data_IF_352165116930
#
_entry.id   IF_352165116930
#
_cell.length_a   1.000
_cell.length_b   1.000
_cell.length_c   1.000
_cell.angle_alpha   90.00
_cell.angle_beta   90.00
_cell.angle_gamma   90.00
#
_symmetry.space_group_name_H-M   'P 1'
#
loop_
_entity.id
_entity.type
_entity.pdbx_description
1 polymer ?
2 non-polymer ?
3 water ?
#
# COMPACT_ATOMS: atom_id res chain seq x y z
N UNK A 1 6.84 -6.79 7.65
CA UNK A 1 6.26 -7.39 8.83
C UNK A 1 5.04 -6.65 9.34
N UNK A 2 5.21 -5.44 9.87
CA UNK A 2 4.07 -4.74 10.47
C UNK A 2 3.10 -4.17 9.44
N UNK A 3 1.87 -3.92 9.88
CA UNK A 3 0.85 -3.26 9.09
C UNK A 3 1.32 -1.93 8.54
N UNK A 4 1.88 -1.10 9.42
CA UNK A 4 2.35 0.23 9.06
C UNK A 4 3.52 0.22 8.09
N UNK A 5 4.49 -0.65 8.29
CA UNK A 5 5.63 -0.74 7.38
C UNK A 5 5.18 -1.18 6.01
N UNK A 6 4.37 -2.23 5.95
CA UNK A 6 3.84 -2.70 4.68
C UNK A 6 3.09 -1.58 3.95
N UNK A 7 2.22 -0.88 4.68
CA UNK A 7 1.44 0.19 4.05
C UNK A 7 2.32 1.37 3.60
N UNK A 8 3.25 1.78 4.45
CA UNK A 8 4.16 2.88 4.10
C UNK A 8 4.96 2.50 2.86
N UNK A 9 5.42 1.26 2.82
CA UNK A 9 6.19 0.78 1.67
C UNK A 9 5.34 0.72 0.41
N UNK A 10 4.11 0.21 0.55
CA UNK A 10 3.16 0.19 -0.57
C UNK A 10 2.89 1.59 -1.10
N UNK A 11 2.69 2.55 -0.20
CA UNK A 11 2.42 3.93 -0.60
C UNK A 11 3.63 4.55 -1.32
N UNK A 12 4.82 4.35 -0.76
CA UNK A 12 6.04 4.78 -1.44
C UNK A 12 6.17 4.18 -2.83
N UNK A 13 5.87 2.90 -2.97
CA UNK A 13 5.96 2.25 -4.27
C UNK A 13 4.95 2.80 -5.29
N UNK A 14 3.72 3.08 -4.86
CA UNK A 14 2.76 3.77 -5.74
C UNK A 14 3.30 5.12 -6.20
N UNK A 15 3.86 5.88 -5.26
CA UNK A 15 4.36 7.22 -5.58
C UNK A 15 5.53 7.15 -6.55
N UNK A 16 6.41 6.18 -6.31
CA UNK A 16 7.60 6.01 -7.15
C UNK A 16 7.27 5.58 -8.57
N UNK A 17 6.04 5.12 -8.80
CA UNK A 17 5.62 4.68 -10.13
C UNK A 17 5.20 5.86 -11.02
N UNK A 18 4.87 6.97 -10.38
CA UNK A 18 4.47 8.19 -11.07
C UNK A 18 5.74 8.86 -11.55
N UNK A 19 5.90 8.99 -12.88
CA UNK A 19 7.22 9.25 -13.49
C UNK A 19 7.88 10.53 -12.99
N UNK A 20 7.07 11.54 -12.69
CA UNK A 20 7.61 12.82 -12.25
C UNK A 20 8.04 12.81 -10.78
N UNK A 21 7.41 11.98 -9.95
CA UNK A 21 7.88 11.83 -8.58
C UNK A 21 9.10 10.92 -8.53
N UNK A 22 9.39 10.25 -9.65
CA UNK A 22 10.32 9.12 -9.64
C UNK A 22 11.71 9.46 -9.12
N UNK A 23 12.23 10.62 -9.51
CA UNK A 23 13.58 11.00 -9.10
C UNK A 23 13.64 11.91 -7.87
N UNK A 24 12.50 12.08 -7.18
CA UNK A 24 12.49 12.84 -5.93
C UNK A 24 13.31 12.11 -4.87
N UNK A 25 13.92 12.85 -3.94
CA UNK A 25 14.70 12.17 -2.89
C UNK A 25 13.85 11.22 -2.05
N UNK A 26 14.47 10.14 -1.58
CA UNK A 26 13.80 9.12 -0.77
C UNK A 26 12.99 9.74 0.37
N UNK A 27 13.59 10.68 1.10
CA UNK A 27 12.92 11.29 2.25
C UNK A 27 11.64 12.04 1.85
N UNK A 28 11.63 12.68 0.69
CA UNK A 28 10.43 13.40 0.27
C UNK A 28 9.34 12.41 -0.13
N UNK A 29 9.74 11.32 -0.76
CA UNK A 29 8.79 10.27 -1.11
C UNK A 29 8.18 9.63 0.12
N UNK A 30 8.99 9.48 1.18
CA UNK A 30 8.51 8.95 2.46
C UNK A 30 7.49 9.89 3.08
N UNK A 31 7.81 11.19 3.10
CA UNK A 31 6.89 12.17 3.63
C UNK A 31 5.63 12.30 2.78
N UNK A 32 5.77 12.21 1.46
CA UNK A 32 4.60 12.22 0.58
C UNK A 32 3.69 11.04 0.93
N UNK A 33 4.28 9.85 1.09
CA UNK A 33 3.53 8.68 1.51
C UNK A 33 2.74 8.94 2.78
N UNK A 34 3.35 9.66 3.72
CA UNK A 34 2.68 9.97 4.99
C UNK A 34 1.59 11.04 4.83
N UNK A 35 1.47 11.61 3.63
CA UNK A 35 0.43 12.60 3.37
C UNK A 35 -0.80 11.96 2.74
N UNK A 36 -0.59 10.90 1.98
CA UNK A 36 -1.67 10.21 1.27
C UNK A 36 -2.83 9.86 2.18
N UNK A 37 -4.04 10.16 1.70
CA UNK A 37 -5.25 9.79 2.42
C UNK A 37 -6.05 8.83 1.58
N UNK A 38 -6.51 7.75 2.21
CA UNK A 38 -7.31 6.75 1.56
C UNK A 38 -8.73 7.31 1.40
N UNK A 39 -9.27 7.24 0.18
CA UNK A 39 -10.60 7.74 -0.08
C UNK A 39 -11.43 6.72 -0.87
N UNK A 40 -12.73 6.67 -0.62
CA UNK A 40 -13.59 5.66 -1.24
C UNK A 40 -14.75 6.23 -2.05
N UNK A 41 -15.05 5.56 -3.17
CA UNK A 41 -16.14 5.96 -4.05
C UNK A 41 -16.95 4.75 -4.48
N UNK A 42 -18.23 4.96 -4.74
CA UNK A 42 -19.09 3.88 -5.23
C UNK A 42 -19.23 4.00 -6.74
N UNK A 43 -19.68 2.91 -7.37
CA UNK A 43 -19.95 2.88 -8.79
C UNK A 43 -20.74 4.09 -9.28
N UNK A 44 -20.24 4.75 -10.32
CA UNK A 44 -20.95 5.87 -10.92
C UNK A 44 -20.75 7.23 -10.25
N UNK A 45 -20.04 7.24 -9.13
CA UNK A 45 -19.71 8.47 -8.44
C UNK A 45 -18.70 9.28 -9.25
N UNK A 46 -18.98 10.56 -9.47
CA UNK A 46 -17.99 11.45 -10.02
C UNK A 46 -16.94 11.74 -8.97
N UNK A 47 -15.75 11.18 -9.19
CA UNK A 47 -14.61 11.49 -8.34
C UNK A 47 -14.12 12.90 -8.65
N UNK A 48 -14.10 13.23 -9.93
CA UNK A 48 -13.73 14.57 -10.38
C UNK A 48 -14.78 15.01 -11.38
N UNK A 49 -15.22 16.27 -11.28
CA UNK A 49 -16.11 16.83 -12.28
C UNK A 49 -15.38 17.82 -13.17
N UNK A 50 -15.57 17.68 -14.48
CA UNK A 50 -14.99 18.62 -15.44
C UNK A 50 -15.36 20.05 -15.06
N UNK A 51 -14.39 20.96 -15.11
CA UNK A 51 -14.67 22.35 -14.77
C UNK A 51 -14.40 22.73 -13.32
N UNK A 52 -14.30 21.74 -12.44
CA UNK A 52 -13.96 22.01 -11.04
C UNK A 52 -12.58 22.65 -10.91
N UNK A 53 -12.44 23.57 -9.97
CA UNK A 53 -11.14 24.16 -9.71
C UNK A 53 -10.46 23.29 -8.66
N UNK A 54 -9.89 22.19 -9.14
CA UNK A 54 -9.37 21.14 -8.29
C UNK A 54 -8.00 21.37 -7.72
N UNK A 55 -7.72 20.66 -6.64
CA UNK A 55 -6.49 20.84 -5.88
C UNK A 55 -5.98 19.50 -5.40
N UNK A 56 -6.47 18.41 -5.99
CA UNK A 56 -6.08 17.10 -5.50
C UNK A 56 -5.66 16.12 -6.59
N UNK A 57 -4.65 15.31 -6.24
CA UNK A 57 -4.08 14.27 -7.11
C UNK A 57 -4.50 12.92 -6.56
N UNK A 58 -4.74 11.95 -7.46
CA UNK A 58 -5.30 10.66 -7.07
C UNK A 58 -4.47 9.50 -7.62
N UNK A 59 -4.12 8.56 -6.77
CA UNK A 59 -3.61 7.29 -7.24
C UNK A 59 -4.68 6.24 -6.95
N UNK A 60 -4.99 5.42 -7.94
CA UNK A 60 -5.97 4.35 -7.75
C UNK A 60 -5.33 3.14 -7.09
N UNK A 61 -5.88 2.71 -5.96
CA UNK A 61 -5.39 1.50 -5.31
C UNK A 61 -6.35 0.31 -5.46
N UNK A 62 -7.64 0.60 -5.69
CA UNK A 62 -8.64 -0.44 -5.92
C UNK A 62 -9.63 0.02 -6.97
N UNK A 63 -10.07 -0.88 -7.83
CA UNK A 63 -11.16 -0.56 -8.73
C UNK A 63 -10.68 0.08 -10.02
N UNK A 64 -11.63 0.57 -10.81
CA UNK A 64 -11.33 1.22 -12.07
C UNK A 64 -12.18 2.46 -12.23
N UNK A 65 -11.71 3.40 -13.03
CA UNK A 65 -12.45 4.61 -13.34
C UNK A 65 -12.51 4.84 -14.83
N UNK A 66 -13.58 5.51 -15.26
CA UNK A 66 -13.69 5.94 -16.64
C UNK A 66 -13.54 7.45 -16.72
N UNK A 67 -12.68 7.90 -17.63
CA UNK A 67 -12.47 9.33 -17.84
C UNK A 67 -13.21 9.76 -19.08
N UNK A 68 -14.04 10.79 -18.93
CA UNK A 68 -14.87 11.28 -20.03
C UNK A 68 -14.81 12.81 -20.10
N UNK A 69 -15.23 13.35 -21.25
CA UNK A 69 -15.25 14.79 -21.48
C UNK A 69 -16.58 15.22 -22.11
N UNK A 70 -17.18 16.30 -21.61
CA UNK A 70 -18.34 16.88 -22.25
C UNK A 70 -17.89 17.79 -23.39
N UNK A 71 -18.41 17.54 -24.59
CA UNK A 71 -17.96 18.25 -25.79
C UNK A 71 -19.08 19.16 -26.29
N UNK A 72 -20.28 18.89 -25.79
CA UNK A 72 -21.50 19.43 -26.35
C UNK A 72 -22.66 18.82 -25.56
N UNK A 73 -23.68 19.61 -25.23
CA UNK A 73 -24.78 19.13 -24.40
C UNK A 73 -25.69 18.14 -25.13
N UNK A 74 -25.37 17.83 -26.38
CA UNK A 74 -26.25 17.04 -27.24
C UNK A 74 -25.69 15.65 -27.55
N UNK A 75 -24.42 15.59 -27.90
CA UNK A 75 -23.78 14.33 -28.25
C UNK A 75 -23.43 13.55 -26.99
N UNK A 76 -23.10 12.28 -27.16
CA UNK A 76 -22.55 11.49 -26.07
C UNK A 76 -21.33 12.22 -25.52
N UNK A 77 -21.16 12.16 -24.19
CA UNK A 77 -19.87 12.53 -23.62
C UNK A 77 -18.82 11.69 -24.31
N UNK A 78 -17.64 12.24 -24.46
CA UNK A 78 -16.54 11.57 -25.13
C UNK A 78 -15.75 10.73 -24.14
N UNK A 79 -15.70 9.43 -24.39
CA UNK A 79 -14.93 8.51 -23.57
C UNK A 79 -13.47 8.68 -23.88
N UNK A 80 -12.68 8.98 -22.85
CA UNK A 80 -11.25 9.17 -23.04
C UNK A 80 -10.48 7.87 -22.78
N UNK A 81 -10.59 7.33 -21.57
CA UNK A 81 -9.84 6.14 -21.18
C UNK A 81 -10.36 5.56 -19.86
N UNK A 82 -10.00 4.31 -19.60
CA UNK A 82 -10.32 3.65 -18.35
C UNK A 82 -9.01 3.38 -17.61
N UNK A 83 -8.99 3.62 -16.31
CA UNK A 83 -7.78 3.47 -15.53
C UNK A 83 -8.01 2.51 -14.38
N UNK A 84 -6.95 1.83 -13.93
CA UNK A 84 -7.09 0.87 -12.85
C UNK A 84 -5.99 1.01 -11.82
N UNK A 85 -5.89 0.01 -10.94
CA UNK A 85 -4.90 0.00 -9.86
C UNK A 85 -3.48 0.38 -10.34
N UNK A 86 -2.88 1.35 -9.67
CA UNK A 86 -1.54 1.81 -10.03
C UNK A 86 -1.57 3.01 -10.97
N UNK A 87 -2.67 3.19 -11.69
CA UNK A 87 -2.84 4.39 -12.51
C UNK A 87 -3.12 5.60 -11.64
N UNK A 88 -3.07 6.79 -12.24
CA UNK A 88 -3.27 8.02 -11.48
C UNK A 88 -3.94 9.04 -12.36
N UNK A 89 -4.46 10.09 -11.73
CA UNK A 89 -5.07 11.16 -12.49
C UNK A 89 -5.14 12.40 -11.65
N UNK A 90 -5.34 13.54 -12.32
CA UNK A 90 -5.57 14.79 -11.62
C UNK A 90 -4.29 15.51 -11.23
N UNK A 91 -3.16 15.00 -11.71
CA UNK A 91 -1.84 15.47 -11.31
C UNK A 91 -1.59 16.95 -11.61
N UNK A 92 -2.26 17.48 -12.62
CA UNK A 92 -2.09 18.90 -12.94
C UNK A 92 -2.49 19.82 -11.79
N UNK A 93 -3.35 19.34 -10.90
CA UNK A 93 -3.81 20.16 -9.77
C UNK A 93 -2.72 20.38 -8.72
N UNK A 94 -1.65 19.58 -8.77
CA UNK A 94 -0.53 19.82 -7.85
C UNK A 94 0.32 21.00 -8.30
N UNK A 95 0.37 21.23 -9.61
CA UNK A 95 1.30 22.22 -10.19
C UNK A 95 0.96 23.68 -9.92
N UNK A 96 -0.27 23.97 -9.54
CA UNK A 96 -0.67 25.36 -9.32
C UNK A 96 -2.16 25.45 -9.56
N UNK A 97 -2.68 26.66 -9.78
CA UNK A 97 -4.10 26.80 -10.07
C UNK A 97 -4.48 25.97 -11.30
N UNK A 98 -5.49 25.13 -11.13
CA UNK A 98 -5.83 24.18 -12.16
C UNK A 98 -7.34 24.14 -12.28
N UNK A 99 -7.82 23.78 -13.46
CA UNK A 99 -9.23 23.52 -13.69
C UNK A 99 -9.34 22.16 -14.37
N UNK A 100 -10.15 21.27 -13.78
CA UNK A 100 -10.37 19.95 -14.34
C UNK A 100 -10.92 20.09 -15.76
N UNK A 101 -10.33 19.35 -16.69
CA UNK A 101 -10.79 19.37 -18.07
C UNK A 101 -11.54 18.09 -18.45
N UNK A 102 -11.82 17.24 -17.46
CA UNK A 102 -12.49 15.96 -17.73
C UNK A 102 -13.14 15.42 -16.48
N UNK A 103 -14.16 14.61 -16.68
CA UNK A 103 -14.76 13.89 -15.58
C UNK A 103 -13.97 12.63 -15.31
N UNK A 104 -13.87 12.26 -14.04
CA UNK A 104 -13.39 10.93 -13.69
C UNK A 104 -14.52 10.26 -12.90
N UNK A 105 -15.02 9.14 -13.41
CA UNK A 105 -16.20 8.49 -12.84
C UNK A 105 -15.86 7.07 -12.41
N UNK A 106 -16.21 6.71 -11.17
CA UNK A 106 -15.92 5.37 -10.67
C UNK A 106 -16.71 4.36 -11.47
N UNK A 107 -16.05 3.30 -11.93
CA UNK A 107 -16.70 2.28 -12.76
C UNK A 107 -17.14 1.08 -11.91
N UNK A 108 -16.90 1.17 -10.61
CA UNK A 108 -17.22 0.12 -9.64
C UNK A 108 -16.72 0.70 -8.33
N UNK A 109 -16.72 -0.08 -7.24
CA UNK A 109 -16.12 0.44 -6.01
C UNK A 109 -14.64 0.82 -6.26
N UNK A 110 -14.26 2.01 -5.82
CA UNK A 110 -12.91 2.54 -6.07
C UNK A 110 -12.31 3.03 -4.76
N UNK A 111 -11.03 2.73 -4.56
CA UNK A 111 -10.29 3.39 -3.50
C UNK A 111 -9.17 4.18 -4.14
N UNK A 112 -9.03 5.45 -3.76
CA UNK A 112 -7.89 6.23 -4.19
C UNK A 112 -7.01 6.67 -3.02
N UNK A 113 -5.75 6.95 -3.34
CA UNK A 113 -4.81 7.53 -2.39
C UNK A 113 -4.66 8.97 -2.85
N UNK A 114 -4.95 9.91 -1.96
CA UNK A 114 -5.15 11.28 -2.36
C UNK A 114 -4.16 12.23 -1.67
N UNK A 115 -3.62 13.17 -2.43
CA UNK A 115 -2.85 14.27 -1.86
C UNK A 115 -3.30 15.60 -2.45
N UNK A 116 -3.38 16.64 -1.62
CA UNK A 116 -3.79 17.97 -2.07
C UNK A 116 -2.57 18.83 -2.42
N UNK A 117 -2.81 19.88 -3.22
CA UNK A 117 -1.76 20.77 -3.70
C UNK A 117 -1.01 21.46 -2.56
N UNK A 118 -1.73 21.93 -1.53
CA UNK A 118 -1.09 22.59 -0.39
C UNK A 118 -0.06 21.71 0.34
N UNK A 119 -0.44 20.47 0.64
CA UNK A 119 0.47 19.55 1.31
C UNK A 119 1.64 19.23 0.42
N UNK A 120 1.37 19.09 -0.88
CA UNK A 120 2.40 18.77 -1.85
C UNK A 120 3.38 19.92 -2.01
N UNK A 121 2.84 21.12 -2.16
CA UNK A 121 3.67 22.28 -2.45
C UNK A 121 4.61 22.57 -1.27
N UNK A 122 4.11 22.36 -0.05
CA UNK A 122 4.94 22.63 1.11
C UNK A 122 6.11 21.65 1.21
N UNK A 123 5.92 20.42 0.75
CA UNK A 123 7.00 19.43 0.73
C UNK A 123 7.98 19.67 -0.40
N UNK A 124 7.45 19.97 -1.59
CA UNK A 124 8.30 20.32 -2.73
C UNK A 124 9.08 21.58 -2.44
N UNK A 125 8.43 22.52 -1.78
CA UNK A 125 9.08 23.77 -1.41
C UNK A 125 10.24 23.55 -0.46
N UNK A 126 10.31 22.37 0.14
CA UNK A 126 11.36 22.08 1.09
C UNK A 126 12.59 21.46 0.45
N UNK A 127 12.50 21.11 -0.83
CA UNK A 127 13.65 20.59 -1.58
C UNK A 127 14.81 21.59 -1.62
N UNK A 128 16.04 21.07 -1.59
CA UNK A 128 17.19 21.94 -1.82
C UNK A 128 17.22 22.41 -3.26
N UNK A 129 18.08 23.38 -3.53
CA UNK A 129 18.13 24.07 -4.82
C UNK A 129 18.33 23.10 -5.97
N UNK A 130 19.27 22.18 -5.80
CA UNK A 130 19.58 21.24 -6.87
C UNK A 130 18.39 20.30 -7.10
N UNK A 131 17.81 19.81 -6.02
CA UNK A 131 16.68 18.89 -6.14
C UNK A 131 15.46 19.59 -6.71
N UNK A 132 15.21 20.80 -6.23
CA UNK A 132 14.07 21.57 -6.71
C UNK A 132 14.22 21.87 -8.20
N UNK A 133 15.44 22.17 -8.62
CA UNK A 133 15.69 22.47 -10.04
C UNK A 133 15.47 21.24 -10.90
N UNK A 134 15.95 20.09 -10.43
CA UNK A 134 15.75 18.84 -11.16
C UNK A 134 14.25 18.54 -11.31
N UNK A 135 13.50 18.74 -10.24
CA UNK A 135 12.07 18.48 -10.29
C UNK A 135 11.40 19.43 -11.28
N UNK A 136 11.64 20.72 -11.12
CA UNK A 136 11.06 21.73 -12.00
C UNK A 136 11.44 21.48 -13.47
N UNK A 137 12.69 21.12 -13.72
CA UNK A 137 13.14 20.80 -15.08
C UNK A 137 12.39 19.60 -15.67
N UNK A 138 12.12 18.61 -14.83
CA UNK A 138 11.41 17.43 -15.30
C UNK A 138 9.99 17.82 -15.71
N UNK A 139 9.37 18.68 -14.91
CA UNK A 139 8.04 19.19 -15.22
C UNK A 139 8.01 19.95 -16.54
N UNK A 140 9.00 20.83 -16.73
CA UNK A 140 9.08 21.63 -17.96
C UNK A 140 9.26 20.75 -19.19
N UNK A 141 10.12 19.74 -19.06
CA UNK A 141 10.38 18.81 -20.16
C UNK A 141 9.13 18.00 -20.52
N UNK A 142 8.50 17.40 -19.52
CA UNK A 142 7.29 16.62 -19.74
C UNK A 142 6.20 17.50 -20.36
N UNK A 143 6.06 18.72 -19.85
CA UNK A 143 5.08 19.66 -20.40
C UNK A 143 5.32 19.92 -21.88
N UNK A 144 6.56 20.20 -22.25
CA UNK A 144 6.87 20.45 -23.65
C UNK A 144 6.62 19.23 -24.53
N UNK A 145 7.10 18.08 -24.07
CA UNK A 145 7.02 16.87 -24.90
C UNK A 145 5.58 16.37 -25.11
N UNK A 146 4.72 16.59 -24.11
CA UNK A 146 3.32 16.20 -24.28
C UNK A 146 2.66 17.10 -25.32
N UNK A 147 3.05 18.37 -25.35
CA UNK A 147 2.52 19.31 -26.33
C UNK A 147 3.10 19.12 -27.73
N UNK A 148 4.41 18.93 -27.80
CA UNK A 148 5.12 18.83 -29.08
C UNK A 148 4.69 17.61 -29.89
N UNK A 149 4.20 16.59 -29.21
CA UNK A 149 3.74 15.38 -29.91
C UNK A 149 2.51 15.69 -30.75
N UNK A 150 1.82 16.79 -30.43
CA UNK A 150 0.57 17.13 -31.09
C UNK A 150 0.53 18.61 -31.48
N UNK B 9 -8.19 15.19 14.38
CA UNK B 9 -9.46 14.63 13.94
C UNK B 9 -9.33 13.14 13.62
N UNK B 10 -8.42 12.81 12.71
CA UNK B 10 -8.12 11.42 12.41
C UNK B 10 -6.98 10.89 13.29
N UNK B 11 -6.71 11.59 14.39
CA UNK B 11 -5.97 11.02 15.51
C UNK B 11 -6.80 9.88 16.11
N UNK B 12 -8.11 10.03 16.00
CA UNK B 12 -9.06 9.02 16.46
C UNK B 12 -9.04 7.81 15.53
N UNK B 13 -8.61 8.03 14.28
CA UNK B 13 -8.47 6.95 13.33
C UNK B 13 -7.25 6.10 13.69
N UNK B 14 -6.22 6.76 14.20
CA UNK B 14 -5.03 6.07 14.70
C UNK B 14 -5.39 5.22 15.92
N UNK B 15 -6.07 5.84 16.88
CA UNK B 15 -6.37 5.22 18.16
C UNK B 15 -7.25 3.98 18.04
N UNK B 16 -7.99 3.88 16.94
CA UNK B 16 -8.94 2.78 16.78
C UNK B 16 -8.30 1.43 16.47
N UNK B 17 -7.00 1.41 16.21
CA UNK B 17 -6.33 0.16 15.86
C UNK B 17 -5.61 -0.54 17.03
N UNK B 18 -5.97 -0.17 18.26
CA UNK B 18 -5.41 -0.77 19.47
C UNK B 18 -5.51 -2.30 19.49
N UNK B 25 -13.37 1.72 24.10
CA UNK B 25 -13.50 1.92 22.65
C UNK B 25 -14.59 2.93 22.31
N UNK B 26 -15.09 3.65 23.31
CA UNK B 26 -16.11 4.67 23.10
C UNK B 26 -15.49 5.99 22.63
N UNK B 27 -16.30 7.04 22.62
CA UNK B 27 -15.81 8.35 22.20
C UNK B 27 -15.16 9.14 23.35
N UNK B 28 -14.45 8.41 24.21
CA UNK B 28 -13.44 8.99 25.07
C UNK B 28 -12.22 9.14 24.16
N UNK B 29 -12.30 8.47 23.02
CA UNK B 29 -11.28 8.48 21.97
C UNK B 29 -11.03 9.90 21.46
N UNK B 30 -12.10 10.67 21.32
CA UNK B 30 -11.97 12.08 20.94
C UNK B 30 -11.28 12.85 22.05
N UNK B 31 -11.62 12.52 23.29
CA UNK B 31 -10.93 13.09 24.44
C UNK B 31 -9.50 12.54 24.51
N UNK B 32 -9.33 11.28 24.11
CA UNK B 32 -8.00 10.66 24.04
C UNK B 32 -7.18 11.30 22.92
N UNK B 33 -7.87 11.73 21.88
CA UNK B 33 -7.22 12.37 20.75
C UNK B 33 -6.70 13.76 21.12
N UNK B 34 -7.56 14.57 21.74
CA UNK B 34 -7.22 15.95 22.06
C UNK B 34 -6.30 16.12 23.27
N UNK B 35 -5.75 15.02 23.78
CA UNK B 35 -4.79 15.10 24.89
C UNK B 35 -3.40 14.65 24.47
N UNK B 36 -3.32 13.66 23.59
CA UNK B 36 -2.04 13.11 23.19
C UNK B 36 -1.18 14.17 22.48
N UNK B 37 0.08 14.27 22.88
CA UNK B 37 0.96 15.33 22.41
C UNK B 37 1.77 14.88 21.21
N UNK B 38 1.99 15.80 20.27
CA UNK B 38 2.83 15.57 19.12
C UNK B 38 4.29 15.75 19.51
N UNK B 39 5.10 14.73 19.26
CA UNK B 39 6.51 14.82 19.57
C UNK B 39 7.31 14.54 18.31
N UNK B 40 8.38 15.28 18.10
CA UNK B 40 9.17 15.13 16.88
C UNK B 40 10.55 14.59 17.19
N UNK B 41 11.06 13.76 16.30
CA UNK B 41 12.40 13.22 16.46
C UNK B 41 13.17 13.27 15.14
N UNK B 42 14.48 13.43 15.25
CA UNK B 42 15.35 13.44 14.08
C UNK B 42 15.94 12.06 13.88
N UNK B 43 16.40 11.80 12.65
CA UNK B 43 17.08 10.57 12.29
C UNK B 43 18.10 10.15 13.35
N UNK B 44 18.02 8.90 13.81
CA UNK B 44 19.02 8.33 14.70
C UNK B 44 18.77 8.56 16.18
N UNK B 45 17.75 9.34 16.50
CA UNK B 45 17.45 9.68 17.88
C UNK B 45 16.71 8.53 18.57
N UNK B 46 17.11 8.20 19.80
CA UNK B 46 16.43 7.16 20.57
C UNK B 46 15.15 7.72 21.18
N UNK B 47 14.03 7.19 20.72
CA UNK B 47 12.72 7.51 21.29
C UNK B 47 12.53 6.75 22.60
N UNK B 48 12.89 5.46 22.58
CA UNK B 48 12.86 4.61 23.76
C UNK B 48 14.17 3.86 23.91
N UNK B 49 14.67 3.80 25.15
CA UNK B 49 15.90 3.10 25.50
C UNK B 49 15.61 1.75 26.16
N UNK B 50 16.27 0.69 25.67
CA UNK B 50 16.15 -0.64 26.27
C UNK B 50 16.53 -0.61 27.76
N UNK B 51 15.67 -1.17 28.60
CA UNK B 51 15.96 -1.27 30.02
C UNK B 51 15.43 -0.10 30.82
N UNK B 52 15.00 0.96 30.14
CA UNK B 52 14.39 2.08 30.85
C UNK B 52 13.01 1.68 31.38
N UNK B 53 12.58 2.34 32.46
CA UNK B 53 11.22 2.16 32.96
C UNK B 53 10.34 3.30 32.44
N UNK B 54 9.30 2.94 31.69
CA UNK B 54 8.50 3.94 31.02
C UNK B 54 7.02 3.98 31.39
N UNK B 55 6.43 5.15 31.21
CA UNK B 55 5.02 5.37 31.50
C UNK B 55 4.28 5.79 30.23
N UNK B 56 5.02 5.89 29.13
CA UNK B 56 4.51 6.51 27.91
C UNK B 56 4.12 5.53 26.80
N UNK B 57 3.07 5.87 26.06
CA UNK B 57 2.63 5.09 24.90
C UNK B 57 2.75 5.93 23.62
N UNK B 58 3.21 5.32 22.53
CA UNK B 58 3.49 6.04 21.27
C UNK B 58 2.76 5.46 20.06
N UNK B 59 2.11 6.33 19.29
CA UNK B 59 1.62 5.99 17.95
C UNK B 59 2.44 6.78 16.94
N UNK B 60 2.86 6.14 15.84
CA UNK B 60 3.63 6.83 14.81
C UNK B 60 2.68 7.51 13.81
N UNK B 61 2.82 8.82 13.64
CA UNK B 61 2.02 9.51 12.62
C UNK B 61 2.83 9.89 11.38
N UNK B 62 4.14 10.03 11.55
CA UNK B 62 5.04 10.31 10.43
C UNK B 62 6.36 9.56 10.60
N UNK B 63 6.90 9.05 9.50
CA UNK B 63 8.25 8.50 9.50
C UNK B 63 8.28 7.02 9.86
N UNK B 64 9.47 6.50 10.15
CA UNK B 64 9.62 5.12 10.56
C UNK B 64 10.65 5.00 11.68
N UNK B 65 10.56 3.92 12.44
CA UNK B 65 11.46 3.65 13.54
C UNK B 65 12.03 2.24 13.44
N UNK B 66 13.25 2.09 13.96
CA UNK B 66 13.86 0.78 14.05
C UNK B 66 13.88 0.34 15.50
N UNK B 67 13.54 -0.93 15.72
CA UNK B 67 13.53 -1.52 17.05
C UNK B 67 14.71 -2.45 17.16
N UNK B 68 15.56 -2.22 18.15
CA UNK B 68 16.77 -3.04 18.32
C UNK B 68 16.97 -3.48 19.75
N UNK B 69 17.72 -4.56 19.93
CA UNK B 69 18.03 -5.09 21.26
C UNK B 69 19.51 -5.34 21.37
N UNK B 70 20.12 -4.90 22.47
CA UNK B 70 21.58 -4.90 22.59
C UNK B 70 22.30 -6.25 22.82
N UNK B 71 21.78 -7.12 23.69
CA UNK B 71 22.48 -8.37 24.06
C UNK B 71 23.97 -8.17 24.42
N UNK B 72 24.86 -8.83 23.68
CA UNK B 72 26.31 -8.71 23.89
C UNK B 72 26.88 -7.36 23.45
N UNK B 73 27.61 -6.68 24.35
CA UNK B 73 28.13 -5.33 24.05
C UNK B 73 29.20 -5.27 22.94
N UNK B 74 29.91 -6.37 22.68
CA UNK B 74 30.86 -6.40 21.56
C UNK B 74 30.19 -6.79 20.23
N UNK B 75 29.07 -7.51 20.30
CA UNK B 75 28.34 -7.86 19.09
C UNK B 75 27.36 -6.77 18.66
N UNK B 76 27.03 -6.73 17.37
CA UNK B 76 26.02 -5.84 16.85
C UNK B 76 24.72 -5.97 17.66
N UNK B 77 24.06 -4.84 17.92
CA UNK B 77 22.68 -4.90 18.45
C UNK B 77 21.82 -5.68 17.49
N UNK B 78 20.85 -6.42 18.02
CA UNK B 78 19.96 -7.25 17.23
C UNK B 78 18.83 -6.40 16.67
N UNK B 79 18.72 -6.32 15.35
CA UNK B 79 17.59 -5.63 14.76
C UNK B 79 16.33 -6.49 14.92
N UNK B 80 15.26 -5.91 15.44
CA UNK B 80 13.99 -6.64 15.63
C UNK B 80 12.99 -6.37 14.51
N UNK B 81 12.69 -5.10 14.27
CA UNK B 81 11.70 -4.72 13.25
C UNK B 81 11.69 -3.22 13.01
N UNK B 82 11.06 -2.83 11.90
CA UNK B 82 10.89 -1.43 11.53
C UNK B 82 9.39 -1.13 11.58
N UNK B 83 9.00 -0.06 12.26
CA UNK B 83 7.58 0.33 12.31
C UNK B 83 7.32 1.62 11.53
N UNK B 84 6.10 1.76 11.00
CA UNK B 84 5.73 2.94 10.25
C UNK B 84 4.45 3.59 10.75
N UNK B 85 3.93 4.52 9.94
CA UNK B 85 2.73 5.28 10.27
C UNK B 85 1.56 4.36 10.59
N UNK B 86 0.94 4.59 11.74
CA UNK B 86 -0.17 3.76 12.20
C UNK B 86 0.28 2.68 13.19
N UNK B 87 1.57 2.32 13.14
CA UNK B 87 2.09 1.38 14.11
C UNK B 87 2.22 2.06 15.45
N UNK B 88 2.42 1.26 16.49
CA UNK B 88 2.54 1.76 17.84
C UNK B 88 3.57 0.93 18.58
N UNK B 89 4.04 1.44 19.71
CA UNK B 89 4.95 0.70 20.57
C UNK B 89 4.83 1.20 22.00
N UNK B 90 5.30 0.40 22.94
CA UNK B 90 5.27 0.76 24.34
C UNK B 90 3.88 0.67 24.97
N UNK B 91 2.99 -0.10 24.36
CA UNK B 91 1.62 -0.23 24.85
C UNK B 91 1.52 -0.75 26.29
N UNK B 92 2.47 -1.60 26.70
CA UNK B 92 2.49 -2.11 28.07
C UNK B 92 2.50 -1.00 29.14
N UNK B 93 3.06 0.15 28.80
CA UNK B 93 3.15 1.28 29.73
C UNK B 93 1.77 1.85 30.12
N UNK B 94 0.73 1.50 29.36
CA UNK B 94 -0.62 1.95 29.69
C UNK B 94 -1.20 1.12 30.84
N UNK B 95 -0.76 -0.12 30.94
CA UNK B 95 -1.11 -0.98 32.08
C UNK B 95 -0.34 -0.52 33.32
N UNK B 96 0.98 -0.71 33.31
CA UNK B 96 1.84 -0.31 34.41
C UNK B 96 3.23 0.00 33.91
N UNK B 97 4.15 0.26 34.85
CA UNK B 97 5.53 0.61 34.51
C UNK B 97 6.19 -0.47 33.63
N UNK B 98 6.59 -0.08 32.44
CA UNK B 98 7.12 -1.04 31.47
C UNK B 98 8.64 -0.97 31.38
N UNK B 99 9.32 -1.98 31.91
CA UNK B 99 10.75 -2.13 31.65
C UNK B 99 10.90 -2.39 30.16
N UNK B 100 11.37 -1.39 29.42
CA UNK B 100 11.48 -1.50 27.98
C UNK B 100 12.39 -2.67 27.62
N UNK B 101 11.95 -3.49 26.68
CA UNK B 101 12.72 -4.65 26.29
C UNK B 101 13.64 -4.33 25.12
N UNK B 102 13.33 -3.26 24.40
CA UNK B 102 14.12 -2.88 23.23
C UNK B 102 14.27 -1.38 23.08
N UNK B 103 15.26 -0.96 22.29
CA UNK B 103 15.37 0.42 21.86
C UNK B 103 14.39 0.67 20.72
N UNK B 104 13.86 1.88 20.63
CA UNK B 104 13.14 2.31 19.44
C UNK B 104 13.82 3.60 18.94
N UNK B 105 14.33 3.57 17.70
CA UNK B 105 15.20 4.63 17.20
C UNK B 105 14.64 5.20 15.91
N UNK B 106 14.53 6.53 15.82
CA UNK B 106 14.00 7.15 14.59
C UNK B 106 14.89 6.80 13.41
N UNK B 107 14.26 6.43 12.30
CA UNK B 107 14.95 6.00 11.10
C UNK B 107 15.00 7.13 10.05
N UNK B 108 14.33 8.23 10.39
CA UNK B 108 14.26 9.43 9.56
C UNK B 108 13.53 10.42 10.45
N UNK B 109 13.11 11.58 9.92
CA UNK B 109 12.24 12.44 10.73
C UNK B 109 10.97 11.70 11.15
N UNK B 110 10.67 11.71 12.45
CA UNK B 110 9.50 11.02 12.96
C UNK B 110 8.61 11.94 13.76
N UNK B 111 7.30 11.73 13.66
CA UNK B 111 6.35 12.34 14.59
C UNK B 111 5.57 11.24 15.30
N UNK B 112 5.58 11.26 16.64
CA UNK B 112 4.78 10.32 17.40
C UNK B 112 3.65 11.02 18.13
N UNK B 113 2.54 10.31 18.31
CA UNK B 113 1.45 10.78 19.15
C UNK B 113 1.64 10.08 20.49
N UNK B 114 1.76 10.87 21.54
CA UNK B 114 2.21 10.33 22.81
C UNK B 114 1.17 10.54 23.90
N UNK B 115 0.93 9.48 24.67
CA UNK B 115 0.05 9.54 25.82
C UNK B 115 0.68 8.74 26.95
N UNK B 116 0.64 9.29 28.16
CA UNK B 116 1.16 8.59 29.33
C UNK B 116 0.04 7.89 30.11
N UNK B 117 0.42 6.96 30.96
CA UNK B 117 -0.55 6.13 31.69
C UNK B 117 -1.50 6.92 32.57
N UNK B 118 -0.97 7.84 33.37
CA UNK B 118 -1.80 8.64 34.28
C UNK B 118 -2.85 9.46 33.51
N UNK B 119 -2.48 9.96 32.33
CA UNK B 119 -3.42 10.68 31.49
C UNK B 119 -4.47 9.71 30.97
N UNK B 120 -4.03 8.50 30.61
CA UNK B 120 -4.94 7.43 30.21
C UNK B 120 -5.79 6.97 31.40
N UNK B 121 -6.71 7.84 31.81
CA UNK B 121 -7.60 7.55 32.94
C UNK B 121 -8.99 8.06 32.58
N UNK B 122 -9.68 7.31 31.71
CA UNK B 122 -10.98 7.74 31.20
C UNK B 122 -11.84 6.56 30.78
N UNK C 1 -5.63 1.42 -22.59
CA UNK C 1 -4.30 0.98 -22.94
C UNK C 1 -3.33 1.26 -21.81
N UNK C 2 -3.85 1.65 -20.66
CA UNK C 2 -3.00 2.07 -19.55
C UNK C 2 -2.35 0.85 -18.92
N UNK C 3 -1.23 1.06 -18.23
CA UNK C 3 -0.54 -0.04 -17.59
C UNK C 3 -1.45 -0.66 -16.54
N UNK C 4 -2.14 0.17 -15.76
CA UNK C 4 -3.02 -0.31 -14.71
C UNK C 4 -4.19 -1.11 -15.28
N UNK C 5 -4.80 -0.59 -16.34
CA UNK C 5 -5.96 -1.26 -16.94
C UNK C 5 -5.58 -2.64 -17.48
N UNK C 6 -4.45 -2.69 -18.18
CA UNK C 6 -4.02 -3.93 -18.80
C UNK C 6 -3.67 -4.98 -17.76
N UNK C 7 -2.99 -4.57 -16.69
CA UNK C 7 -2.60 -5.52 -15.64
C UNK C 7 -3.81 -6.07 -14.89
N UNK C 8 -4.76 -5.19 -14.60
CA UNK C 8 -5.98 -5.56 -13.90
C UNK C 8 -6.82 -6.53 -14.74
N UNK C 9 -6.88 -6.28 -16.04
CA UNK C 9 -7.64 -7.13 -16.95
C UNK C 9 -6.97 -8.51 -17.05
N UNK C 10 -5.66 -8.51 -17.16
CA UNK C 10 -4.88 -9.73 -17.24
C UNK C 10 -5.03 -10.55 -15.95
N UNK C 11 -4.97 -9.88 -14.81
CA UNK C 11 -5.18 -10.55 -13.53
C UNK C 11 -6.57 -11.18 -13.44
N UNK C 12 -7.60 -10.42 -13.79
CA UNK C 12 -8.96 -10.99 -13.80
C UNK C 12 -9.09 -12.18 -14.74
N UNK C 13 -8.43 -12.12 -15.91
CA UNK C 13 -8.48 -13.26 -16.85
C UNK C 13 -7.84 -14.51 -16.23
N UNK C 14 -6.70 -14.36 -15.56
CA UNK C 14 -6.09 -15.47 -14.83
C UNK C 14 -7.05 -16.05 -13.79
N UNK C 15 -7.67 -15.19 -13.00
CA UNK C 15 -8.60 -15.65 -11.97
C UNK C 15 -9.81 -16.39 -12.58
N UNK C 16 -10.37 -15.85 -13.65
CA UNK C 16 -11.53 -16.47 -14.31
C UNK C 16 -11.24 -17.86 -14.91
N UNK C 17 -9.97 -18.18 -15.11
CA UNK C 17 -9.63 -19.48 -15.66
C UNK C 17 -9.71 -20.58 -14.59
N UNK C 18 -9.71 -20.17 -13.33
CA UNK C 18 -9.84 -21.09 -12.20
C UNK C 18 -11.32 -21.38 -11.95
N UNK C 19 -11.75 -22.64 -12.18
CA UNK C 19 -13.18 -22.97 -12.18
C UNK C 19 -13.88 -22.64 -10.85
N UNK C 20 -13.16 -22.86 -9.74
CA UNK C 20 -13.56 -22.37 -8.42
C UNK C 20 -14.03 -20.91 -8.46
N UNK C 21 -13.24 -20.07 -9.14
CA UNK C 21 -13.50 -18.64 -9.16
C UNK C 21 -14.49 -18.24 -10.23
N UNK C 22 -14.78 -19.16 -11.16
CA UNK C 22 -15.49 -18.81 -12.39
C UNK C 22 -16.85 -18.18 -12.15
N UNK C 23 -17.59 -18.63 -11.13
CA UNK C 23 -18.92 -18.08 -10.88
C UNK C 23 -18.96 -16.94 -9.86
N UNK C 24 -17.79 -16.51 -9.37
CA UNK C 24 -17.73 -15.31 -8.53
C UNK C 24 -18.36 -14.12 -9.27
N UNK C 25 -19.11 -13.28 -8.54
CA UNK C 25 -19.59 -12.04 -9.16
C UNK C 25 -18.41 -11.19 -9.62
N UNK C 26 -18.61 -10.44 -10.69
CA UNK C 26 -17.56 -9.67 -11.33
C UNK C 26 -16.83 -8.74 -10.37
N UNK C 27 -17.55 -8.10 -9.46
CA UNK C 27 -16.90 -7.17 -8.53
C UNK C 27 -16.01 -7.91 -7.52
N UNK C 28 -16.29 -9.19 -7.28
CA UNK C 28 -15.42 -9.96 -6.38
C UNK C 28 -14.11 -10.34 -7.10
N UNK C 29 -14.24 -10.81 -8.34
CA UNK C 29 -13.07 -11.10 -9.18
C UNK C 29 -12.21 -9.85 -9.35
N UNK C 30 -12.86 -8.71 -9.49
CA UNK C 30 -12.14 -7.44 -9.66
C UNK C 30 -11.35 -7.12 -8.42
N UNK C 31 -12.00 -7.21 -7.26
CA UNK C 31 -11.34 -6.95 -5.98
C UNK C 31 -10.27 -7.98 -5.66
N UNK C 32 -10.44 -9.21 -6.15
CA UNK C 32 -9.45 -10.26 -5.98
C UNK C 32 -8.20 -9.92 -6.77
N UNK C 33 -8.39 -9.50 -8.02
CA UNK C 33 -7.29 -9.08 -8.87
C UNK C 33 -6.48 -7.97 -8.20
N UNK C 34 -7.18 -7.10 -7.48
CA UNK C 34 -6.55 -5.96 -6.80
C UNK C 34 -5.83 -6.30 -5.50
N UNK C 35 -5.91 -7.56 -5.05
CA UNK C 35 -5.06 -7.95 -3.91
C UNK C 35 -3.95 -8.92 -4.27
N UNK C 36 -3.96 -9.43 -5.50
CA UNK C 36 -2.90 -10.33 -5.94
C UNK C 36 -1.55 -9.66 -5.83
N UNK C 37 -0.54 -10.42 -5.41
CA UNK C 37 0.83 -9.95 -5.54
C UNK C 37 1.61 -10.90 -6.43
N UNK C 38 2.71 -10.41 -6.97
CA UNK C 38 3.57 -11.22 -7.82
C UNK C 38 4.78 -11.72 -7.07
N UNK C 39 5.12 -12.97 -7.29
CA UNK C 39 6.34 -13.52 -6.71
C UNK C 39 7.17 -14.15 -7.82
N UNK C 40 8.48 -14.13 -7.64
CA UNK C 40 9.39 -14.59 -8.69
C UNK C 40 10.34 -15.63 -8.13
N UNK C 41 10.64 -16.63 -8.95
CA UNK C 41 11.53 -17.70 -8.55
C UNK C 41 12.47 -18.03 -9.70
N UNK C 42 13.60 -18.64 -9.35
CA UNK C 42 14.57 -19.07 -10.35
C UNK C 42 14.59 -20.58 -10.35
N UNK C 43 15.26 -21.17 -11.35
CA UNK C 43 15.28 -22.61 -11.49
C UNK C 43 15.67 -23.31 -10.19
N UNK C 44 14.99 -24.41 -9.89
CA UNK C 44 15.31 -25.21 -8.72
C UNK C 44 14.81 -24.70 -7.37
N UNK C 45 14.25 -23.50 -7.34
CA UNK C 45 13.78 -22.95 -6.08
C UNK C 45 12.45 -23.56 -5.64
N UNK C 46 12.34 -23.93 -4.37
CA UNK C 46 11.09 -24.47 -3.87
C UNK C 46 10.08 -23.37 -3.64
N UNK C 47 8.93 -23.48 -4.30
CA UNK C 47 7.84 -22.53 -4.10
C UNK C 47 7.02 -22.97 -2.89
N UNK C 48 6.74 -24.27 -2.85
CA UNK C 48 6.06 -24.88 -1.70
C UNK C 48 6.85 -26.10 -1.24
N UNK C 49 6.95 -26.29 0.09
CA UNK C 49 7.55 -27.48 0.64
C UNK C 49 6.51 -28.37 1.31
N UNK C 50 6.55 -29.66 1.00
CA UNK C 50 5.69 -30.63 1.65
C UNK C 50 5.81 -30.53 3.17
N UNK C 51 4.68 -30.59 3.86
CA UNK C 51 4.69 -30.52 5.32
C UNK C 51 4.38 -29.12 5.84
N UNK C 52 4.66 -28.09 5.04
CA UNK C 52 4.39 -26.73 5.46
C UNK C 52 2.89 -26.53 5.72
N UNK C 53 2.57 -25.73 6.72
CA UNK C 53 1.17 -25.39 6.97
C UNK C 53 0.84 -24.21 6.08
N UNK C 54 0.44 -24.51 4.85
CA UNK C 54 0.28 -23.51 3.81
C UNK C 54 -0.91 -22.58 3.95
N UNK C 55 -0.78 -21.40 3.37
CA UNK C 55 -1.71 -20.30 3.55
C UNK C 55 -2.02 -19.65 2.21
N UNK C 56 -1.31 -20.06 1.17
CA UNK C 56 -1.33 -19.32 -0.08
C UNK C 56 -1.66 -20.15 -1.32
N UNK C 57 -2.32 -19.48 -2.26
CA UNK C 57 -2.73 -20.07 -3.53
C UNK C 57 -1.92 -19.42 -4.62
N UNK C 58 -1.48 -20.20 -5.58
CA UNK C 58 -0.58 -19.71 -6.63
C UNK C 58 -1.16 -19.95 -8.01
N UNK C 59 -1.22 -18.89 -8.81
CA UNK C 59 -1.47 -19.03 -10.24
C UNK C 59 -0.17 -18.72 -10.97
N UNK C 60 0.23 -19.59 -11.89
CA UNK C 60 1.48 -19.37 -12.63
C UNK C 60 1.25 -18.39 -13.78
N UNK C 61 1.90 -17.24 -13.71
CA UNK C 61 1.79 -16.26 -14.79
C UNK C 61 2.91 -16.43 -15.81
N UNK C 62 4.01 -17.09 -15.41
CA UNK C 62 5.15 -17.31 -16.29
C UNK C 62 6.01 -18.49 -15.84
N UNK C 63 6.40 -19.33 -16.79
CA UNK C 63 7.32 -20.42 -16.51
C UNK C 63 6.62 -21.75 -16.29
N UNK C 64 7.36 -22.72 -15.75
CA UNK C 64 6.80 -24.01 -15.39
C UNK C 64 7.30 -24.46 -14.03
N UNK C 65 6.55 -25.37 -13.39
CA UNK C 65 6.95 -25.90 -12.11
C UNK C 65 6.84 -27.42 -12.14
N UNK C 66 7.61 -28.08 -11.28
CA UNK C 66 7.45 -29.50 -11.08
C UNK C 66 6.88 -29.75 -9.71
N UNK C 67 5.92 -30.67 -9.62
CA UNK C 67 5.35 -31.06 -8.35
C UNK C 67 5.93 -32.42 -7.98
N UNK C 68 6.59 -32.49 -6.82
CA UNK C 68 7.20 -33.72 -6.34
C UNK C 68 6.71 -34.07 -4.95
N UNK C 69 7.01 -35.27 -4.49
CA UNK C 69 6.62 -35.68 -3.16
C UNK C 69 7.81 -36.15 -2.33
N UNK C 70 7.70 -35.99 -1.00
CA UNK C 70 8.63 -36.60 -0.07
C UNK C 70 8.14 -38.01 0.26
N UNK C 71 9.06 -38.95 0.34
CA UNK C 71 8.71 -40.32 0.69
C UNK C 71 9.68 -40.88 1.72
N UNK C 78 9.94 -38.18 -5.56
CA UNK C 78 8.95 -38.76 -6.47
C UNK C 78 8.25 -37.67 -7.28
N UNK C 79 8.51 -37.64 -8.58
CA UNK C 79 7.82 -36.72 -9.47
C UNK C 79 6.32 -36.99 -9.52
N UNK C 80 5.52 -35.93 -9.44
CA UNK C 80 4.08 -36.06 -9.57
C UNK C 80 3.60 -35.56 -10.94
N UNK C 81 3.67 -34.25 -11.18
CA UNK C 81 3.20 -33.68 -12.42
C UNK C 81 3.92 -32.36 -12.69
N UNK C 82 3.81 -31.85 -13.91
CA UNK C 82 4.41 -30.57 -14.26
C UNK C 82 3.32 -29.56 -14.62
N UNK C 83 3.47 -28.33 -14.14
CA UNK C 83 2.46 -27.29 -14.39
C UNK C 83 3.08 -26.12 -15.14
N UNK C 84 2.28 -25.42 -15.92
CA UNK C 84 2.77 -24.31 -16.73
C UNK C 84 1.87 -23.09 -16.61
N UNK C 85 2.12 -22.10 -17.47
CA UNK C 85 1.38 -20.84 -17.46
C UNK C 85 -0.12 -21.09 -17.49
N UNK C 86 -0.86 -20.39 -16.62
CA UNK C 86 -2.30 -20.57 -16.56
C UNK C 86 -2.70 -21.59 -15.51
N UNK C 87 -1.84 -22.57 -15.27
CA UNK C 87 -2.09 -23.56 -14.22
C UNK C 87 -1.95 -22.94 -12.85
N UNK C 88 -2.38 -23.66 -11.82
CA UNK C 88 -2.38 -23.15 -10.47
C UNK C 88 -2.11 -24.30 -9.51
N UNK C 89 -1.76 -23.99 -8.27
CA UNK C 89 -1.53 -25.02 -7.27
C UNK C 89 -1.72 -24.41 -5.88
N UNK C 90 -1.85 -25.28 -4.87
CA UNK C 90 -2.00 -24.84 -3.50
C UNK C 90 -3.41 -24.42 -3.10
N UNK C 91 -4.39 -24.67 -3.98
CA UNK C 91 -5.75 -24.18 -3.76
C UNK C 91 -6.37 -24.60 -2.44
N UNK C 92 -5.99 -25.78 -1.94
CA UNK C 92 -6.59 -26.29 -0.72
C UNK C 92 -6.33 -25.36 0.47
N UNK C 93 -5.28 -24.54 0.36
CA UNK C 93 -4.95 -23.57 1.41
C UNK C 93 -6.02 -22.47 1.58
N UNK C 94 -6.80 -22.24 0.53
CA UNK C 94 -7.86 -21.22 0.57
C UNK C 94 -9.08 -21.68 1.38
N UNK C 95 -9.30 -22.99 1.43
CA UNK C 95 -10.50 -23.55 2.03
C UNK C 95 -10.43 -23.58 3.57
N UNK C 96 -9.22 -23.58 4.10
CA UNK C 96 -9.06 -23.60 5.55
C UNK C 96 -7.69 -24.09 5.95
N UNK C 97 -7.58 -24.59 7.18
CA UNK C 97 -6.33 -25.14 7.66
C UNK C 97 -5.91 -26.29 6.75
N UNK C 98 -4.65 -26.28 6.33
CA UNK C 98 -4.15 -27.18 5.29
C UNK C 98 -2.69 -27.48 5.53
N UNK C 99 -2.26 -28.65 5.07
CA UNK C 99 -0.86 -29.04 5.13
C UNK C 99 -0.47 -29.41 3.71
N UNK C 100 0.64 -28.88 3.23
CA UNK C 100 1.10 -29.20 1.87
C UNK C 100 1.46 -30.67 1.84
N UNK C 101 1.00 -31.37 0.79
CA UNK C 101 1.29 -32.80 0.68
C UNK C 101 2.29 -33.09 -0.42
N UNK C 102 2.73 -32.04 -1.10
CA UNK C 102 3.72 -32.17 -2.16
C UNK C 102 4.60 -30.93 -2.19
N UNK C 103 5.78 -31.08 -2.78
CA UNK C 103 6.64 -29.94 -3.05
C UNK C 103 6.24 -29.33 -4.39
N UNK C 104 6.48 -28.03 -4.52
CA UNK C 104 6.40 -27.41 -5.82
C UNK C 104 7.70 -26.64 -6.07
N UNK C 105 8.34 -26.96 -7.20
CA UNK C 105 9.68 -26.44 -7.47
C UNK C 105 9.70 -25.77 -8.83
N UNK C 106 10.19 -24.53 -8.87
CA UNK C 106 10.35 -23.82 -10.14
C UNK C 106 11.26 -24.61 -11.08
N UNK C 107 10.87 -24.70 -12.35
CA UNK C 107 11.62 -25.50 -13.33
C UNK C 107 12.36 -24.60 -14.28
N UNK C 108 12.20 -23.30 -14.07
CA UNK C 108 12.79 -22.27 -14.90
C UNK C 108 12.48 -20.95 -14.23
N UNK C 109 12.55 -19.86 -14.99
CA UNK C 109 12.16 -18.55 -14.49
C UNK C 109 10.65 -18.56 -14.29
N UNK C 110 10.22 -18.47 -13.04
CA UNK C 110 8.80 -18.55 -12.74
C UNK C 110 8.29 -17.27 -12.10
N UNK C 111 7.11 -16.84 -12.55
CA UNK C 111 6.38 -15.80 -11.85
C UNK C 111 5.02 -16.37 -11.43
N UNK C 112 4.65 -16.12 -10.18
CA UNK C 112 3.34 -16.52 -9.69
C UNK C 112 2.52 -15.31 -9.25
N UNK C 113 1.22 -15.44 -9.42
CA UNK C 113 0.27 -14.52 -8.82
C UNK C 113 -0.21 -15.21 -7.55
N UNK C 114 -0.20 -14.50 -6.44
CA UNK C 114 -0.44 -15.14 -5.16
C UNK C 114 -1.52 -14.44 -4.35
N UNK C 115 -2.33 -15.22 -3.66
CA UNK C 115 -3.27 -14.69 -2.68
C UNK C 115 -3.33 -15.63 -1.49
N UNK C 116 -3.43 -15.06 -0.28
CA UNK C 116 -3.44 -15.86 0.93
C UNK C 116 -4.88 -16.12 1.36
N UNK C 117 -5.05 -17.04 2.32
CA UNK C 117 -6.36 -17.47 2.77
C UNK C 117 -7.18 -16.33 3.37
N UNK C 118 -6.55 -15.52 4.22
CA UNK C 118 -7.28 -14.46 4.91
C UNK C 118 -7.76 -13.37 3.93
N UNK C 119 -6.89 -12.97 3.01
CA UNK C 119 -7.28 -11.98 1.99
C UNK C 119 -8.46 -12.50 1.16
N UNK C 120 -8.38 -13.78 0.78
CA UNK C 120 -9.43 -14.40 -0.02
C UNK C 120 -10.74 -14.47 0.75
N UNK C 121 -10.68 -14.99 1.99
CA UNK C 121 -11.88 -15.13 2.82
C UNK C 121 -12.55 -13.77 3.02
N UNK C 122 -11.75 -12.73 3.26
CA UNK C 122 -12.26 -11.39 3.49
C UNK C 122 -13.14 -10.92 2.33
N UNK C 123 -12.65 -11.08 1.11
CA UNK C 123 -13.40 -10.63 -0.07
C UNK C 123 -14.63 -11.51 -0.32
N UNK C 124 -14.50 -12.81 -0.12
CA UNK C 124 -15.64 -13.72 -0.26
C UNK C 124 -16.76 -13.34 0.70
N UNK C 125 -16.38 -13.09 1.96
CA UNK C 125 -17.32 -12.68 2.99
C UNK C 125 -17.92 -11.30 2.77
N UNK C 126 -17.22 -10.45 2.03
CA UNK C 126 -17.72 -9.12 1.71
C UNK C 126 -18.94 -9.15 0.80
N UNK C 127 -19.27 -10.34 0.29
CA UNK C 127 -20.45 -10.52 -0.54
C UNK C 127 -21.70 -10.27 0.30
N UNK C 128 -21.56 -10.49 1.61
CA UNK C 128 -22.67 -10.42 2.55
C UNK C 128 -22.53 -9.21 3.47
X LIG D 1 2.54 0.08 -4.30
X LIG D 1 2.28 -1.34 -4.43
X LIG D 1 3.41 -2.18 -3.87
X LIG D 1 3.20 -2.94 -2.92
X LIG D 1 4.55 -2.14 -4.33
X LIG E 1 19.19 19.83 -10.74
X LIG E 1 20.45 19.31 -11.22
X LIG E 1 20.64 17.82 -10.94
X LIG E 1 20.04 17.28 -10.01
X LIG E 1 21.38 17.14 -11.63
X LIG F 1 7.90 -4.22 10.95
X LIG F 1 8.46 -5.23 10.08
X LIG F 1 9.95 -5.51 10.23
X LIG F 1 10.36 -6.50 10.85
X LIG F 1 10.79 -4.78 9.70
#
# INVERSE_FOLDING_TARGET
>A
GSTGLIKHTEYMEFLKSVPTFQSLPEEILSKLADVLEETHYENGEYIIRQGARGDTFFIISKGTVNVTREDSPSEDPVFLRTLGKGDWFGEKALQGEDVRTANVIAAEAVTCLVIDRDSFKHLIGGLDDVSNKAYEDAEAKAKYEAEAAFFAN
>B
GSTGLIKHTEYMEFLKSVPTFQSLPEEILSKLADVLEETHYENGEYIIRQGARGDTFFIISKGTVNVTREDSPSEDPVFLRTLGKGDWFGEKALQGEDVRTANVIAAEAVTCLVIDRDSFKHLIGGLDDVSNKAYEDAEAKAKYEAEAAFFAN
>C
GSTGLIKHTEYMEFLKSVPTFQSLPEEILSKLADVLEETHYENGEYIIRQGARGDTFFIISKGTVNVTREDSPSEDPVFLRTLGKGDWFGEKALQGEDVRTANVIAAEAVTCLVIDRDSFKHLIGGLDDVSNKAYEDAEAKAKYEAEAAFFAN
>D hetero
1 GLY N CA C O OXT
>E hetero
1 GLY N CA C O OXT
>F hetero
1 GLY N CA C O OXT
#
